data_IF_447990428902
#
_entry.id   IF_447990428902
#
_cell.length_a   1.000
_cell.length_b   1.000
_cell.length_c   1.000
_cell.angle_alpha   90.00
_cell.angle_beta   90.00
_cell.angle_gamma   90.00
#
_symmetry.space_group_name_H-M   'P 1'
#
loop_
_entity.id
_entity.type
_entity.pdbx_description
1 polymer ?
#
# COMPACT_ATOMS: atom_id res chain seq x y z
N UNK A 1 7.29 -7.90 -5.04
CA UNK A 1 7.17 -7.46 -4.15
C UNK A 1 6.48 -6.74 -3.66
N UNK A 2 5.80 -6.67 -2.97
CA UNK A 2 4.74 -5.51 -2.34
C UNK A 2 5.33 -4.48 -0.96
N UNK A 3 5.14 -3.69 -1.06
CA UNK A 3 5.42 -2.59 -0.14
C UNK A 3 4.17 -2.20 0.69
N UNK A 4 3.90 -2.41 2.04
CA UNK A 4 2.94 -1.90 2.42
C UNK A 4 3.10 -0.28 3.69
N UNK A 5 2.22 0.96 3.16
CA UNK A 5 2.79 1.99 3.71
C UNK A 5 1.96 2.66 4.90
N UNK A 6 2.32 3.59 4.69
CA UNK A 6 1.28 4.32 6.03
C UNK A 6 0.23 5.27 5.31
N UNK A 7 -1.03 5.54 5.21
CA UNK A 7 -1.58 6.21 4.57
C UNK A 7 -3.50 5.93 4.38
N UNK A 8 -4.06 5.87 5.62
CA UNK A 8 -5.43 5.66 5.88
C UNK A 8 -6.46 6.05 4.79
N UNK A 9 -6.51 7.56 5.01
CA UNK A 9 -6.99 8.46 4.15
C UNK A 9 -6.54 9.13 3.15
N UNK A 10 -5.46 9.09 2.88
CA UNK A 10 -4.77 10.19 2.16
C UNK A 10 -3.29 8.81 1.21
N UNK A 11 -3.12 8.79 0.51
CA UNK A 11 -2.07 8.00 -0.10
C UNK A 11 -0.88 8.51 -0.72
N UNK A 12 -0.58 9.97 -0.32
CA UNK A 12 0.62 10.40 -0.47
C UNK A 12 1.54 10.00 -0.19
N UNK A 13 2.46 9.36 0.92
CA UNK A 13 3.37 8.32 1.21
C UNK A 13 3.78 7.43 -0.03
N UNK A 14 2.62 6.92 -0.38
CA UNK A 14 2.27 5.52 -1.13
C UNK A 14 2.55 6.15 -2.51
N UNK A 15 2.21 6.82 -2.79
CA UNK A 15 2.48 8.02 -4.39
C UNK A 15 3.37 8.53 -4.41
N UNK A 16 4.06 9.27 -3.49
CA UNK A 16 5.18 9.61 -3.34
C UNK A 16 6.51 8.38 -3.39
N UNK A 17 6.24 7.91 -2.70
CA UNK A 17 7.50 7.02 -2.55
C UNK A 17 7.23 5.78 -3.76
N UNK A 18 6.23 5.04 -4.04
CA UNK A 18 6.00 4.32 -5.25
C UNK A 18 6.93 5.27 -6.99
N UNK A 19 6.14 6.66 -6.48
CA UNK A 19 6.95 7.44 -8.10
C UNK A 19 8.30 7.63 -8.10
N UNK A 20 9.02 7.82 -6.92
CA UNK A 20 10.59 7.99 -6.55
C UNK A 20 11.23 6.57 -6.90
N UNK A 21 10.74 5.42 -6.19
CA UNK A 21 11.25 4.18 -6.55
C UNK A 21 10.89 3.36 -7.12
N UNK A 22 10.45 3.93 -8.50
CA UNK A 22 9.87 3.06 -9.63
C UNK A 22 9.13 2.09 -9.81
N UNK A 23 8.33 2.12 -8.42
CA UNK A 23 6.93 1.46 -8.52
C UNK A 23 5.98 1.00 -9.41
N UNK A 24 5.73 -0.20 -10.17
CA UNK A 24 5.08 -1.01 -11.28
C UNK A 24 3.44 -0.43 -11.08
N UNK A 25 2.88 -0.90 -9.94
CA UNK A 25 1.06 -0.58 -9.29
C UNK A 25 1.50 0.46 -7.76
N UNK A 26 0.91 1.34 -7.78
CA UNK A 26 0.70 2.27 -6.38
C UNK A 26 -1.09 2.44 -6.49
N UNK A 27 -1.51 1.67 -4.99
CA UNK A 27 -2.61 1.46 -4.63
C UNK A 27 -2.94 2.53 -3.75
N UNK A 28 -3.79 3.57 -3.80
CA UNK A 28 -3.89 4.80 -2.69
C UNK A 28 -5.54 4.58 -2.70
N UNK A 29 -5.62 4.76 -1.35
CA UNK A 29 -7.23 5.50 -0.96
C UNK A 29 -8.31 5.85 -1.79
N UNK A 30 -7.89 6.85 -2.40
CA UNK A 30 -8.51 7.59 -2.92
C UNK A 30 -9.29 7.35 -4.44
N UNK A 31 -8.20 6.57 -4.95
CA UNK A 31 -8.35 5.95 -6.06
C UNK A 31 -8.90 4.30 -6.26
N UNK A 32 -9.81 3.90 -5.77
CA UNK A 32 -10.11 2.47 -5.82
C UNK A 32 -9.32 1.85 -6.87
N UNK A 33 -9.25 0.65 -6.52
CA UNK A 33 -8.34 -0.29 -7.69
C UNK A 33 -9.28 -1.13 -8.17
N UNK A 34 -9.45 -2.07 -9.38
CA UNK A 34 -9.75 -2.71 -10.19
C UNK A 34 -8.86 -3.89 -9.86
N UNK A 35 -9.06 -5.07 -10.15
CA UNK A 35 -7.85 -6.48 -9.84
C UNK A 35 -7.54 -6.65 -11.19
N UNK A 36 -7.87 -6.14 -12.16
CA UNK A 36 -7.99 -6.57 -13.77
C UNK A 36 -6.74 -6.07 -13.93
N UNK A 37 -6.81 -4.46 -13.91
CA UNK A 37 -5.95 -3.63 -14.12
C UNK A 37 -4.54 -3.95 -13.22
N UNK A 38 -4.32 -4.70 -11.81
CA UNK A 38 -3.68 -5.01 -11.47
C UNK A 38 -2.87 -6.27 -12.25
N UNK A 39 -3.29 -7.32 -12.24
CA UNK A 39 -3.01 -8.34 -12.73
C UNK A 39 -2.38 -8.24 -14.16
N UNK A 40 -3.13 -7.72 -15.27
CA UNK A 40 -2.69 -7.25 -16.53
C UNK A 40 -1.48 -6.83 -16.55
N UNK A 41 -1.27 -5.38 -15.56
CA UNK A 41 0.00 -4.62 -15.38
C UNK A 41 1.36 -6.04 -15.23
N UNK A 42 1.17 -7.11 -14.26
CA UNK A 42 1.66 -7.78 -13.90
C UNK A 42 2.34 -8.60 -14.78
N UNK A 43 1.17 -9.35 -15.50
CA UNK A 43 1.25 -10.43 -16.47
C UNK A 43 2.42 -9.75 -17.27
N UNK A 44 1.81 -8.63 -18.21
CA UNK A 44 2.64 -7.69 -19.34
C UNK A 44 3.81 -7.47 -18.88
N UNK A 45 4.43 -7.38 -17.60
CA UNK A 45 5.58 -7.11 -17.22
C UNK A 45 6.48 -8.21 -17.21
N UNK A 46 5.39 -9.37 -16.74
CA UNK A 46 6.67 -10.75 -17.04
C UNK A 46 6.80 -11.50 -18.31
N UNK A 47 5.88 -10.98 -19.28
CA UNK A 47 5.85 -11.17 -20.82
C UNK A 47 7.11 -10.84 -21.26
N UNK A 48 7.16 -8.73 -21.17
CA UNK A 48 8.24 -8.61 -21.45
C UNK A 48 9.74 -8.60 -20.78
N UNK A 49 10.03 -9.80 -20.27
CA UNK A 49 11.25 -10.26 -19.29
C UNK A 49 11.81 -9.83 -18.28
N UNK A 50 10.56 -8.84 -17.80
CA UNK A 50 11.01 -8.23 -15.78
C UNK A 50 10.80 -9.22 -15.45
N UNK A 51 12.32 -9.72 -14.41
CA UNK A 51 11.68 -10.23 -13.56
C UNK A 51 11.67 -10.14 -12.27
N UNK A 52 11.24 -8.60 -11.68
CA UNK A 52 10.29 -8.71 -10.83
C UNK A 52 9.32 -6.91 -10.57
N UNK A 53 8.03 -7.40 -10.03
CA UNK A 53 7.52 -5.64 -10.08
C UNK A 53 7.69 -5.16 -8.42
N UNK A 54 7.42 -4.10 -8.32
CA UNK A 54 7.22 -3.68 -7.32
C UNK A 54 5.54 -2.82 -7.60
N UNK A 55 5.40 -3.16 -5.92
CA UNK A 55 3.56 -2.82 -5.77
C UNK A 55 3.46 -1.64 -4.62
N UNK A 56 3.34 -0.62 -4.71
CA UNK A 56 3.74 0.51 -3.42
C UNK A 56 1.89 0.06 -3.04
N UNK A 57 1.60 0.19 -1.97
CA UNK A 57 -0.10 -0.03 -0.88
C UNK A 57 0.10 0.40 -0.38
N UNK A 58 -1.04 1.51 0.08
CA UNK A 58 -1.46 2.33 1.37
C UNK A 58 -2.38 1.70 1.98
N UNK A 59 -2.06 1.51 3.72
CA UNK A 59 -2.92 0.64 4.14
C UNK A 59 -4.10 0.97 4.06
N UNK A 60 -4.55 1.79 3.85
CA UNK A 60 -6.13 2.65 3.24
C UNK A 60 -6.89 2.12 2.11
N UNK A 61 -5.57 1.56 1.03
CA UNK A 61 -5.76 1.50 -0.16
C UNK A 61 -7.52 0.34 -0.61
N UNK A 62 -8.02 0.78 -1.57
CA UNK A 62 -9.88 -0.34 -1.53
C UNK A 62 -9.93 -0.57 -2.83
N UNK A 63 -10.62 -1.74 -2.57
CA UNK A 63 -11.12 -2.69 -4.00
C UNK A 63 -12.77 -2.32 -3.88
N UNK A 64 -13.40 -2.22 -4.92
CA UNK A 64 -14.72 -2.43 -5.24
C UNK A 64 -15.06 -3.81 -4.67
N UNK A 65 -16.20 -3.91 -3.93
CA UNK A 65 -16.94 -5.06 -3.08
C UNK A 65 -15.45 -6.04 -2.41
N UNK A 66 -14.71 -5.40 -1.82
CA UNK A 66 -13.67 -5.98 -1.15
C UNK A 66 -13.70 -5.70 0.53
N UNK A 67 -14.59 -4.53 0.32
CA UNK A 67 -14.74 -3.56 1.85
C UNK A 67 -13.51 -2.96 2.36
N UNK A 68 -13.36 -2.63 3.93
CA UNK A 68 -11.98 -2.15 4.27
C UNK A 68 -11.60 -3.93 4.43
N UNK A 69 -10.10 -3.42 4.50
CA UNK A 69 -9.31 -4.45 5.00
C UNK A 69 -8.70 -4.29 6.75
N UNK A 70 -9.30 -4.76 7.45
CA UNK A 70 -9.34 -4.82 9.05
C UNK A 70 -8.73 -5.66 9.16
N UNK A 71 -7.43 -4.98 10.24
CA UNK A 71 -6.67 -5.99 10.95
C UNK A 71 -6.86 -6.83 12.04
N UNK A 72 -7.54 -5.73 12.86
CA UNK A 72 -8.30 -5.77 14.41
C UNK A 72 -9.27 -4.62 14.16
N UNK A 73 -10.09 -4.96 15.39
CA UNK A 73 -11.03 -4.09 16.03
C UNK A 73 -10.83 -4.11 17.66
N UNK A 74 -10.24 -2.91 17.80
CA UNK A 74 -10.01 -2.55 19.06
C UNK A 74 -10.83 -1.06 19.96
N UNK A 75 -11.75 -1.66 20.50
CA UNK A 75 -12.87 -0.46 21.41
C UNK A 75 -12.49 0.77 21.96
N UNK A 76 -11.03 0.30 22.15
CA UNK A 76 -10.14 1.50 23.50
C UNK A 76 -9.83 2.30 22.82
N UNK A 77 -9.69 2.08 21.54
CA UNK A 77 -9.34 3.03 20.53
C UNK A 77 -10.05 4.35 19.69
N UNK A 78 -9.64 5.71 20.02
CA UNK A 78 -10.35 6.50 18.82
C UNK A 78 -10.72 6.25 17.76
N UNK A 79 -10.57 5.63 16.90
CA UNK A 79 -10.54 4.67 15.94
C UNK A 79 -10.44 3.42 15.73
N UNK A 80 -11.55 2.90 16.22
CA UNK A 80 -11.67 1.46 16.83
C UNK A 80 -11.41 -0.28 15.55
N UNK A 81 -10.94 0.71 15.09
CA UNK A 81 -10.59 -0.30 13.39
C UNK A 81 -8.90 -0.05 13.25
N UNK A 82 -8.18 -0.85 13.15
CA UNK A 82 -6.64 -1.13 13.07
C UNK A 82 -6.76 -1.85 11.45
N UNK A 83 -6.73 -0.88 10.64
CA UNK A 83 -6.66 -0.75 9.50
C UNK A 83 -4.73 -1.52 9.29
N UNK A 84 -4.64 -2.13 8.59
CA UNK A 84 -3.43 -3.29 8.13
C UNK A 84 -3.39 -4.51 7.65
N UNK A 85 -2.54 -5.23 7.39
CA UNK A 85 -2.99 -6.20 6.08
C UNK A 85 -3.42 -6.25 4.73
N UNK A 86 -3.27 -5.29 3.87
CA UNK A 86 -3.64 -4.82 2.84
C UNK A 86 -2.47 -5.19 1.80
N UNK A 87 -1.11 -5.42 2.31
CA UNK A 87 -0.39 -5.80 2.02
C UNK A 87 -0.34 -7.25 1.60
N UNK A 88 -0.34 -8.20 2.62
CA UNK A 88 -0.59 -9.12 2.17
C UNK A 88 -2.13 -10.34 1.57
N UNK A 89 -3.40 -9.01 1.92
CA UNK A 89 -4.14 -9.10 1.42
C UNK A 89 -3.94 -8.70 0.08
N UNK A 90 -3.31 -8.33 -0.70
CA UNK A 90 -2.86 -8.11 -2.46
C UNK A 90 -1.81 -9.21 -2.70
N UNK A 91 -0.71 -9.39 -2.01
CA UNK A 91 -0.22 -10.48 -1.58
C UNK A 91 -0.89 -11.96 -2.40
N UNK A 92 -1.59 -12.54 -1.26
CA UNK A 92 -3.09 -13.72 -1.58
C UNK A 92 -3.84 -13.34 -3.07
N UNK A 93 -3.99 -12.18 -3.07
CA UNK A 93 -4.75 -11.96 -4.56
C UNK A 93 -3.89 -12.49 -5.92
N UNK A 94 -2.62 -11.71 -6.09
CA UNK A 94 -1.91 -11.90 -7.04
C UNK A 94 -1.12 -13.65 -6.73
N UNK A 95 -0.86 -14.09 -5.50
CA UNK A 95 -0.65 -15.68 -5.52
C UNK A 95 -1.54 -16.97 -6.06
N UNK A 96 -3.17 -16.50 -5.82
CA UNK A 96 -4.48 -16.88 -6.36
C UNK A 96 -4.35 -16.80 -8.09
N UNK A 97 -4.40 -15.95 -8.39
CA UNK A 97 -4.46 -15.23 -9.72
C UNK A 97 -3.83 -14.90 -10.76
N UNK A 98 -2.52 -15.67 -10.20
CA UNK A 98 -1.17 -15.15 -11.36
C UNK A 98 0.08 -16.32 -10.77
N UNK A 99 0.64 -17.06 -11.48
CA UNK A 99 1.78 -17.97 -11.03
C UNK A 99 2.75 -17.16 -10.52
N UNK A 100 2.56 -15.78 -10.05
CA UNK A 100 3.86 -14.75 -9.47
C UNK A 100 4.09 -15.32 -7.84
N UNK A 101 5.34 -15.19 -8.00
CA UNK A 101 5.74 -15.59 -6.49
C UNK A 101 6.04 -14.31 -6.00
N UNK A 102 5.11 -13.88 -4.87
CA UNK A 102 4.64 -12.77 -3.69
C UNK A 102 5.67 -12.80 -2.46
N UNK A 103 6.21 -11.46 -2.09
CA UNK A 103 6.89 -11.07 -0.84
C UNK A 103 6.38 -9.96 -0.34
N UNK A 104 5.92 -9.51 1.05
CA UNK A 104 5.76 -8.57 1.29
C UNK A 104 6.14 -8.03 2.52
N UNK A 105 6.63 -6.55 2.78
CA UNK A 105 7.22 -5.75 3.38
C UNK A 105 6.08 -4.65 4.12
N UNK A 106 5.81 -4.54 5.01
CA UNK A 106 4.93 -3.94 5.87
C UNK A 106 6.11 -2.89 6.39
N UNK A 107 6.05 -1.83 6.00
CA UNK A 107 6.69 -0.28 6.69
C UNK A 107 6.41 0.17 8.38
N UNK A 108 5.11 0.34 8.29
CA UNK A 108 4.64 0.64 9.43
C UNK A 108 5.00 1.81 9.48
N UNK A 109 5.17 2.00 11.16
CA UNK A 109 6.00 3.41 12.17
C UNK A 109 7.19 3.25 11.64
N UNK A 110 8.13 2.69 10.95
CA UNK A 110 9.68 2.91 10.57
C UNK A 110 9.48 4.41 9.76
N UNK A 111 8.26 4.35 9.08
CA UNK A 111 8.32 5.47 8.15
C UNK A 111 8.37 7.22 9.39
N UNK A 112 7.90 6.79 10.52
CA UNK A 112 7.65 7.82 11.74
C UNK A 112 9.45 8.04 12.66
N UNK A 113 9.97 7.37 11.78
CA UNK A 113 11.51 7.36 12.81
C UNK A 113 11.98 8.18 12.39
N UNK A 114 13.06 8.63 12.71
CA UNK A 114 14.18 9.80 13.02
C UNK A 114 13.87 10.97 13.42
N UNK A 115 15.00 11.87 13.43
CA UNK A 115 14.46 13.40 14.10
C UNK A 115 13.49 14.72 12.70
N UNK A 116 12.49 15.03 13.59
CA UNK A 116 11.72 15.82 12.78
C UNK A 116 12.48 16.81 11.45
N UNK A 117 12.29 17.33 10.83
CA UNK A 117 12.96 18.34 9.96
C UNK A 117 12.22 19.59 10.13
N UNK A 118 13.16 20.45 9.40
CA UNK A 118 12.14 22.05 9.65
C UNK A 118 11.04 22.29 9.21
N UNK A 119 10.73 20.99 8.36
CA UNK A 119 9.49 21.08 7.36
C UNK A 119 8.28 20.39 7.98
N UNK A 120 8.60 19.64 8.52
CA UNK A 120 8.07 18.63 9.67
C UNK A 120 7.32 19.52 10.93
N UNK A 121 8.52 20.15 11.41
CA UNK A 121 8.02 21.21 12.12
C UNK A 121 6.54 22.30 12.11
N UNK A 122 7.12 22.60 10.93
CA UNK A 122 6.34 23.85 10.57
C UNK A 122 4.92 23.48 10.08
N UNK A 123 5.22 22.26 9.71
CA UNK A 123 3.73 21.67 9.22
C UNK A 123 2.61 21.18 10.33
N UNK A 124 3.93 21.01 11.76
CA UNK A 124 2.48 20.30 12.64
C UNK A 124 1.92 21.74 13.56
N UNK A 125 2.75 22.59 13.11
CA UNK A 125 2.70 23.84 13.98
C UNK A 125 1.05 24.49 13.17
N UNK A 126 0.91 23.54 11.76
CA UNK A 126 -0.09 24.58 11.44
C UNK A 126 -1.25 23.93 11.74
N UNK A 127 -1.43 23.04 11.94
CA UNK A 127 -2.36 21.82 12.48
C UNK A 127 -2.88 22.02 13.76
#
# INVERSE_FOLDING_TARGET
MIIELMGRYAGWIALSAGLAGGADVILIPEIPFQWDHVYRRLIERSRHGKRFSIICVAEGARCPGCGEIVKAYDQKRTDAKQLGGVGEYVARQITEHTDLETRVTVLGHLQRGGSPTAYDRILATRF
#
